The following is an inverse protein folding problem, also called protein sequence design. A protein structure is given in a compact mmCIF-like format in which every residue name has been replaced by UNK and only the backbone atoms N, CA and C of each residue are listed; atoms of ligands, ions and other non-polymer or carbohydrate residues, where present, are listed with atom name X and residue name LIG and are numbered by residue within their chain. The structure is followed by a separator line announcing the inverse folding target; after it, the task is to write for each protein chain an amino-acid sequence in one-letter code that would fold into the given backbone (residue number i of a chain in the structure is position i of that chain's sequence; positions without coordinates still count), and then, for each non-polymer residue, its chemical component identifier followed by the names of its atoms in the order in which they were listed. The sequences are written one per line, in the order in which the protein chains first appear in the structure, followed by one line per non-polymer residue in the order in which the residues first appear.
data_IF_779134554054
#
_entry.id   IF_779134554054
#
_cell.length_a   1.000
_cell.length_b   1.000
_cell.length_c   1.000
_cell.angle_alpha   90.00
_cell.angle_beta   90.00
_cell.angle_gamma   90.00
#
_symmetry.space_group_name_H-M   'P 1'
#
loop_
_entity.id
_entity.type
_entity.pdbx_description
1 polymer ?
#
# COMPACT_ATOMS: atom_id res chain seq x y z
N UNK A 1 13.50 15.05 61.64
CA UNK A 1 13.82 15.95 62.94
C UNK A 1 13.70 17.33 62.33
N UNK A 2 13.03 18.23 62.83
CA UNK A 2 12.69 19.61 62.70
C UNK A 2 13.11 20.60 63.43
N UNK A 3 13.38 21.72 63.12
CA UNK A 3 14.48 22.58 64.93
C UNK A 3 13.87 23.67 64.72
N UNK A 4 12.58 24.42 64.27
CA UNK A 4 11.50 24.84 64.58
C UNK A 4 9.84 25.34 63.40
N UNK A 5 9.03 26.28 64.16
CA UNK A 5 7.99 26.17 63.64
C UNK A 5 8.14 26.41 62.13
N UNK A 6 8.76 27.62 61.63
CA UNK A 6 9.07 27.90 60.40
C UNK A 6 9.72 26.58 59.40
N UNK A 7 11.00 26.07 60.01
CA UNK A 7 11.12 24.65 59.40
C UNK A 7 10.17 23.63 59.15
N UNK A 8 9.38 23.36 60.23
CA UNK A 8 8.19 22.91 59.86
C UNK A 8 6.94 23.34 58.77
N UNK A 9 6.71 24.18 58.83
CA UNK A 9 5.93 25.27 57.77
C UNK A 9 6.83 25.04 56.48
N UNK A 10 7.71 25.51 56.36
CA UNK A 10 8.67 24.94 55.15
C UNK A 10 8.57 23.26 54.63
N UNK A 11 8.77 22.68 55.49
CA UNK A 11 9.04 20.87 55.00
C UNK A 11 7.66 20.79 54.47
N UNK A 12 6.36 21.58 55.20
CA UNK A 12 5.03 20.76 54.56
C UNK A 12 4.79 21.40 53.48
N UNK A 13 5.20 22.30 53.15
CA UNK A 13 5.22 23.39 51.77
C UNK A 13 5.61 22.38 50.82
N UNK A 14 6.69 22.25 51.46
CA UNK A 14 7.49 21.47 50.32
C UNK A 14 6.86 20.10 49.83
N UNK A 15 6.88 19.59 50.62
CA UNK A 15 5.96 18.11 50.95
C UNK A 15 4.39 18.43 50.09
N UNK A 16 3.80 19.00 50.29
CA UNK A 16 2.75 19.72 49.49
C UNK A 16 2.92 19.83 48.12
N UNK A 17 3.75 20.68 47.62
CA UNK A 17 4.08 21.21 46.70
C UNK A 17 4.44 19.55 45.57
N UNK A 18 5.17 18.33 45.99
CA UNK A 18 5.95 17.48 45.89
C UNK A 18 4.55 16.42 45.65
N UNK A 19 3.54 17.06 46.48
CA UNK A 19 2.49 15.82 46.05
C UNK A 19 1.50 16.18 44.83
N UNK A 20 0.95 17.68 45.00
CA UNK A 20 0.54 18.16 44.16
C UNK A 20 1.19 17.36 42.69
N UNK A 21 2.66 18.06 42.30
CA UNK A 21 3.41 17.75 41.14
C UNK A 21 2.99 16.18 41.17
N UNK A 22 3.32 15.05 41.75
CA UNK A 22 3.26 13.59 41.84
C UNK A 22 1.62 13.14 41.17
N UNK A 23 0.18 14.15 41.97
CA UNK A 23 -0.56 13.66 41.63
C UNK A 23 -0.95 14.43 39.87
N UNK A 24 -0.70 15.63 38.96
CA UNK A 24 -0.50 16.15 38.18
C UNK A 24 0.58 14.64 37.10
N UNK A 25 1.36 14.75 37.50
CA UNK A 25 1.65 13.37 36.31
C UNK A 25 1.19 12.01 36.46
N UNK A 26 0.66 11.80 37.78
CA UNK A 26 -0.56 10.46 38.02
C UNK A 26 -1.57 11.03 36.83
N UNK A 27 -2.28 12.34 37.09
CA UNK A 27 -3.15 12.34 35.83
C UNK A 27 -3.07 12.74 34.60
N UNK A 28 -2.43 13.37 34.02
CA UNK A 28 -1.30 13.14 32.67
C UNK A 28 -1.20 11.29 32.34
N UNK A 29 -0.89 11.22 33.24
CA UNK A 29 -0.54 9.56 32.67
C UNK A 29 -1.73 8.85 32.49
N UNK A 30 -2.42 8.80 33.44
CA UNK A 30 -3.97 8.58 33.06
C UNK A 30 -4.66 8.56 32.27
N UNK A 31 -4.79 9.66 31.92
CA UNK A 31 -5.30 11.18 30.53
C UNK A 31 -4.50 10.18 29.35
N UNK A 32 -3.25 9.80 28.94
CA UNK A 32 -2.78 9.29 27.91
C UNK A 32 -2.91 7.67 28.08
N UNK A 33 -3.05 7.06 29.02
CA UNK A 33 -3.80 5.88 28.87
C UNK A 33 -5.18 5.33 28.66
N UNK A 34 -5.96 6.52 29.45
CA UNK A 34 -7.42 6.33 28.72
C UNK A 34 -7.36 7.13 27.34
N UNK A 35 -6.58 7.72 26.63
CA UNK A 35 -6.60 8.64 25.39
C UNK A 35 -6.46 7.03 24.34
N UNK A 36 -5.19 6.12 24.56
CA UNK A 36 -4.60 5.17 23.77
C UNK A 36 -5.60 4.20 23.60
N UNK A 37 -6.14 3.68 24.93
CA UNK A 37 -7.32 2.62 24.74
C UNK A 37 -8.49 3.38 24.03
N UNK A 38 -8.86 4.28 24.31
CA UNK A 38 -9.92 4.82 23.41
C UNK A 38 -9.72 4.92 21.91
N UNK A 39 -8.52 5.13 21.07
CA UNK A 39 -7.67 4.89 20.43
C UNK A 39 -8.00 3.33 19.78
N UNK A 40 -7.34 2.52 21.28
CA UNK A 40 -7.33 1.26 20.51
C UNK A 40 -8.94 0.89 20.13
N UNK A 41 -9.67 0.65 20.96
CA UNK A 41 -11.29 0.40 21.07
C UNK A 41 -11.43 0.94 19.75
N UNK A 42 -11.82 2.66 19.73
CA UNK A 42 -11.87 2.84 18.05
C UNK A 42 -11.49 2.11 16.79
N UNK A 43 -10.11 1.73 17.23
CA UNK A 43 -9.43 0.98 15.52
C UNK A 43 -10.28 -0.39 15.43
N UNK A 44 -10.40 -1.18 16.62
CA UNK A 44 -10.40 -2.57 16.77
C UNK A 44 -12.18 -2.56 16.24
N UNK A 45 -13.23 -1.61 16.80
CA UNK A 45 -14.20 -1.22 16.19
C UNK A 45 -14.24 -0.77 14.69
N UNK A 46 -13.48 -0.27 13.83
CA UNK A 46 -13.22 0.32 12.76
C UNK A 46 -12.40 -0.81 11.66
N UNK A 47 -11.92 -1.84 11.85
CA UNK A 47 -10.97 -2.84 11.56
C UNK A 47 -12.65 -3.79 11.45
N UNK A 48 -13.02 -4.47 12.26
CA UNK A 48 -14.63 -5.24 12.12
C UNK A 48 -15.22 -4.61 11.30
N UNK A 49 -15.81 -3.59 10.86
CA UNK A 49 -16.32 -2.60 10.05
C UNK A 49 -16.25 -2.78 9.07
N UNK A 50 -14.49 -2.95 8.45
CA UNK A 50 -14.31 -2.87 6.88
C UNK A 50 -14.90 -3.73 6.00
N UNK A 51 -15.32 -3.22 5.05
CA UNK A 51 -15.77 -4.14 4.10
C UNK A 51 -14.84 -4.24 3.08
N UNK A 52 -15.10 -5.50 2.48
CA UNK A 52 -14.14 -6.63 1.53
C UNK A 52 -13.31 -5.12 0.52
N UNK A 53 -13.62 -4.59 -0.19
CA UNK A 53 -13.42 -3.39 -0.75
C UNK A 53 -12.40 -2.73 -0.44
N UNK A 54 -12.08 -2.31 1.13
CA UNK A 54 -11.48 -1.54 1.46
C UNK A 54 -10.15 -2.76 1.97
N UNK A 55 -9.69 -4.35 2.18
CA UNK A 55 -8.42 -4.57 2.03
C UNK A 55 -8.30 -5.42 0.72
N UNK A 56 -9.83 -5.52 -0.66
CA UNK A 56 -8.73 -5.76 -1.62
C UNK A 56 -8.03 -4.25 -2.17
N UNK A 57 -8.51 -2.97 -1.81
CA UNK A 57 -7.66 -1.99 -2.48
C UNK A 57 -6.42 -2.09 -1.40
N UNK A 58 -6.49 -2.27 -0.16
CA UNK A 58 -4.11 -2.77 -0.04
C UNK A 58 -3.90 -3.50 -0.56
N UNK A 59 -4.50 -4.76 -1.12
CA UNK A 59 -3.72 -5.98 -1.51
C UNK A 59 -3.24 -4.93 -3.26
N UNK A 60 -4.14 -4.62 -3.74
CA UNK A 60 -3.75 -4.12 -5.42
C UNK A 60 -2.65 -2.83 -4.65
N UNK A 61 -2.86 -1.98 -3.86
CA UNK A 61 -1.42 -1.18 -3.62
C UNK A 61 0.00 -1.73 -3.00
N UNK A 62 -0.24 -2.79 -2.72
CA UNK A 62 0.69 -3.55 -2.27
C UNK A 62 1.67 -4.12 -3.29
N UNK A 63 0.38 -4.82 -4.54
CA UNK A 63 1.15 -5.17 -5.83
C UNK A 63 1.28 -4.28 -6.31
N UNK A 64 0.92 -3.15 -7.02
CA UNK A 64 1.25 -2.29 -7.99
C UNK A 64 2.16 -1.55 -7.03
N UNK A 65 2.58 -1.38 -5.98
CA UNK A 65 3.96 -0.86 -5.58
C UNK A 65 5.09 -1.80 -5.63
N UNK A 66 5.03 -3.48 -5.39
CA UNK A 66 5.64 -3.92 -6.10
C UNK A 66 6.32 -3.96 -7.60
N UNK A 67 5.10 -4.17 -8.49
CA UNK A 67 4.96 -4.75 -9.81
C UNK A 67 6.47 -3.06 -10.39
N UNK A 68 5.92 -2.09 -10.10
CA UNK A 68 6.74 -0.66 -10.60
C UNK A 68 7.87 -0.81 -10.05
N UNK A 69 8.48 -1.67 -8.99
CA UNK A 69 9.79 -1.66 -8.49
C UNK A 69 10.32 -3.07 -9.32
N UNK A 70 10.05 -4.11 -9.21
CA UNK A 70 10.63 -5.28 -10.29
C UNK A 70 11.01 -4.69 -11.85
N UNK A 71 9.85 -3.46 -12.03
CA UNK A 71 10.27 -3.28 -13.37
C UNK A 71 10.73 -1.65 -13.43
N UNK A 72 11.37 -1.69 -12.38
CA UNK A 72 12.04 0.01 -11.81
C UNK A 72 12.80 0.20 -13.49
N UNK A 73 14.08 -0.86 -13.76
CA UNK A 73 14.59 -0.47 -15.01
C UNK A 73 14.57 -0.61 -16.39
N UNK A 74 13.15 -1.01 -16.46
CA UNK A 74 12.69 -1.16 -17.82
C UNK A 74 11.43 -0.15 -18.79
N UNK A 75 11.68 -0.07 -19.69
CA UNK A 75 11.08 1.13 -20.25
C UNK A 75 9.48 0.87 -20.05
N UNK A 76 8.49 1.61 -20.58
CA UNK A 76 7.27 1.68 -20.94
C UNK A 76 6.54 0.26 -21.12
N UNK A 77 6.00 -0.74 -21.00
CA UNK A 77 5.48 -2.11 -21.56
C UNK A 77 4.85 -1.72 -22.74
N UNK A 78 4.10 -0.78 -23.54
CA UNK A 78 3.70 -0.47 -24.31
C UNK A 78 4.25 0.75 -25.53
N UNK A 79 4.76 1.48 -24.60
CA UNK A 79 5.36 3.02 -25.59
C UNK A 79 6.99 2.73 -25.69
N UNK A 80 7.46 1.94 -25.08
CA UNK A 80 8.93 1.95 -24.93
C UNK A 80 9.42 3.19 -24.24
N UNK A 81 8.72 3.93 -24.09
CA UNK A 81 9.54 5.55 -23.56
C UNK A 81 10.24 4.81 -21.97
N UNK A 82 11.47 5.59 -21.20
CA UNK A 82 12.07 5.81 -20.16
C UNK A 82 11.89 6.87 -19.77
N UNK A 83 11.48 7.68 -19.63
CA UNK A 83 11.33 9.18 -19.14
C UNK A 83 9.86 10.29 -19.43
N UNK A 84 8.30 9.48 -18.88
CA UNK A 84 7.30 10.03 -19.53
C UNK A 84 7.07 11.38 -18.71
N UNK A 85 6.61 12.36 -18.95
CA UNK A 85 5.99 13.54 -17.92
C UNK A 85 5.29 12.82 -16.94
N UNK A 86 5.64 13.90 -15.92
CA UNK A 86 4.93 13.74 -14.60
C UNK A 86 3.07 14.39 -14.85
N UNK A 87 2.38 13.33 -14.31
CA UNK A 87 1.34 13.67 -14.54
C UNK A 87 0.37 13.28 -12.71
N UNK A 88 -0.85 14.44 -12.58
CA UNK A 88 -1.95 13.72 -11.25
C UNK A 88 -0.69 13.77 -10.06
N UNK A 89 -0.17 12.53 -9.49
CA UNK A 89 -0.79 10.97 -10.04
C UNK A 89 0.56 10.39 -10.07
N UNK A 90 2.32 10.70 -10.75
CA UNK A 90 3.33 9.91 -10.90
C UNK A 90 3.33 9.37 -12.54
N UNK A 91 4.43 9.64 -12.63
CA UNK A 91 4.87 9.18 -14.32
C UNK A 91 4.47 7.61 -14.61
N UNK A 92 4.13 6.67 -13.51
CA UNK A 92 4.17 5.94 -13.44
C UNK A 92 3.04 4.78 -13.10
N UNK A 93 2.70 3.70 -13.47
CA UNK A 93 1.59 2.81 -12.73
C UNK A 93 1.93 1.61 -13.23
N UNK A 94 0.91 0.61 -12.63
CA UNK A 94 1.23 -0.68 -12.83
C UNK A 94 0.09 -1.12 -13.84
N UNK A 95 0.14 -1.13 -15.22
CA UNK A 95 -0.81 -1.35 -16.03
C UNK A 95 -1.06 -2.90 -16.26
N UNK A 96 -2.36 -3.53 -16.43
CA UNK A 96 -2.77 -4.49 -17.16
C UNK A 96 -2.75 -4.95 -18.11
N UNK A 97 -2.33 -5.99 -18.60
CA UNK A 97 -3.05 -6.32 -20.10
C UNK A 97 -4.39 -7.13 -20.18
N UNK A 98 -4.73 -7.96 -19.16
CA UNK A 98 -6.05 -8.71 -19.14
C UNK A 98 -6.48 -7.35 -17.89
N UNK A 99 -7.75 -6.79 -18.29
CA UNK A 99 -8.13 -5.63 -17.24
C UNK A 99 -8.51 -6.57 -16.17
N UNK A 100 -8.19 -5.70 -15.18
CA UNK A 100 -8.85 -6.01 -13.76
C UNK A 100 -9.95 -6.69 -13.21
N UNK A 101 -11.07 -5.51 -14.56
CA UNK A 101 -12.86 -5.76 -13.93
C UNK A 101 -12.91 -7.29 -14.76
N UNK A 102 -12.58 -6.90 -15.86
CA UNK A 102 -12.88 -8.36 -17.02
C UNK A 102 -12.65 -9.85 -16.63
N UNK A 103 -11.14 -9.60 -16.17
CA UNK A 103 -9.95 -10.88 -15.51
C UNK A 103 -10.35 -10.72 -14.64
N UNK A 104 -11.19 -11.10 -13.15
CA UNK A 104 -10.83 -10.85 -12.01
C UNK A 104 -9.67 -12.02 -11.13
N UNK A 105 -9.76 -13.09 -12.01
CA UNK A 105 -8.65 -14.19 -11.61
C UNK A 105 -7.19 -13.82 -11.46
N UNK A 106 -6.97 -13.11 -12.82
CA UNK A 106 -5.84 -12.03 -12.90
C UNK A 106 -5.04 -11.02 -12.68
N UNK A 107 -6.22 -10.92 -11.71
CA UNK A 107 -5.63 -9.38 -10.86
C UNK A 107 -4.40 -9.35 -10.25
N UNK A 108 -4.25 -10.40 -9.41
CA UNK A 108 -2.46 -10.57 -8.84
C UNK A 108 -1.86 -11.67 -9.22
N UNK A 109 -1.48 -11.87 -10.78
CA UNK A 109 -0.58 -12.24 -11.50
C UNK A 109 0.22 -11.80 -12.06
N UNK A 110 1.28 -11.70 -11.53
CA UNK A 110 2.55 -11.23 -11.74
C UNK A 110 2.68 -10.96 -13.32
N UNK A 111 2.39 -12.28 -14.26
CA UNK A 111 2.88 -11.74 -15.81
C UNK A 111 1.39 -11.15 -16.12
N UNK A 112 0.41 -10.92 -15.32
CA UNK A 112 -0.68 -9.88 -16.20
C UNK A 112 -0.42 -8.74 -16.12
N UNK A 113 0.82 -8.00 -15.51
CA UNK A 113 0.98 -6.57 -14.37
C UNK A 113 2.39 -6.16 -14.82
N UNK A 114 2.62 -5.10 -15.21
CA UNK A 114 3.86 -4.21 -15.60
C UNK A 114 3.89 -2.80 -15.76
N UNK A 115 5.21 -2.10 -15.53
CA UNK A 115 5.52 -1.31 -14.93
C UNK A 115 5.15 -0.43 -16.67
N UNK A 116 3.95 0.99 -16.57
CA UNK A 116 3.93 1.66 -17.43
C UNK A 116 2.90 2.53 -17.28
N UNK A 117 3.37 3.46 -18.29
CA UNK A 117 3.44 5.15 -18.21
C UNK A 117 2.27 5.51 -18.24
N UNK A 118 1.43 6.95 -17.19
CA UNK A 118 0.27 7.07 -17.05
C UNK A 118 -0.51 7.14 -18.15
N UNK A 119 0.17 7.68 -19.39
CA UNK A 119 -0.71 8.28 -20.50
C UNK A 119 -0.71 7.47 -21.58
N UNK A 120 -0.11 5.83 -20.83
CA UNK A 120 -0.87 4.82 -21.37
C UNK A 120 -2.18 4.31 -20.74
N UNK A 121 -1.67 3.94 -19.75
CA UNK A 121 -2.46 2.81 -18.39
C UNK A 121 -3.43 3.43 -18.26
N UNK A 122 -3.78 5.36 -18.09
CA UNK A 122 -5.31 5.94 -18.26
C UNK A 122 -6.04 5.52 -19.25
N UNK A 123 -6.01 4.91 -20.45
CA UNK A 123 -7.06 4.76 -21.71
C UNK A 123 -6.96 5.98 -21.91
N UNK A 124 -7.14 6.21 -23.45
CA UNK A 124 -8.15 6.82 -23.86
C UNK A 124 -9.30 5.94 -23.46
N UNK A 125 -10.27 6.79 -23.80
CA UNK A 125 -11.87 6.27 -23.19
C UNK A 125 -12.28 5.00 -24.14
N UNK A 126 -13.00 4.10 -23.31
CA UNK A 126 -13.02 2.86 -23.69
C UNK A 126 -14.04 2.97 -25.30
N UNK A 127 -13.31 2.34 -26.52
CA UNK A 127 -13.61 2.31 -28.00
C UNK A 127 -13.20 3.10 -28.52
N UNK A 128 -11.78 3.88 -28.04
CA UNK A 128 -11.43 4.94 -28.81
C UNK A 128 -10.01 4.44 -29.67
N UNK A 129 -9.74 5.34 -30.82
CA UNK A 129 -8.53 4.48 -31.68
C UNK A 129 -7.53 4.57 -30.39
N UNK A 130 -7.10 5.01 -29.77
CA UNK A 130 -5.83 5.11 -28.39
C UNK A 130 -6.02 4.26 -27.91
N UNK A 131 -7.12 3.67 -27.17
CA UNK A 131 -7.29 2.25 -26.37
C UNK A 131 -6.99 0.81 -27.18
N UNK A 132 -7.27 1.02 -28.33
CA UNK A 132 -6.62 -0.17 -29.50
C UNK A 132 -5.64 -0.49 -29.72
N UNK A 133 -4.71 1.06 -30.25
CA UNK A 133 -3.40 1.11 -30.10
C UNK A 133 -2.38 0.74 -29.01
N UNK A 134 -2.92 1.42 -27.81
CA UNK A 134 -1.99 1.02 -26.43
C UNK A 134 -2.48 -0.65 -26.06
N UNK A 135 -3.21 -1.32 -26.25
CA UNK A 135 -3.53 -2.72 -26.29
C UNK A 135 -2.86 -3.48 -26.75
N UNK A 136 -2.64 -3.20 -28.61
CA UNK A 136 -2.06 -3.74 -29.49
C UNK A 136 -0.48 -3.51 -28.65
N UNK A 137 0.17 -1.79 -29.01
CA UNK A 137 1.45 -2.13 -28.28
C UNK A 137 2.02 -3.07 -26.98
N UNK A 138 0.86 -3.29 -26.13
CA UNK A 138 1.69 -3.57 -24.85
C UNK A 138 1.17 -5.47 -25.34
N UNK A 139 0.75 -5.90 -25.95
CA UNK A 139 0.69 -7.31 -26.55
C UNK A 139 2.42 -7.30 -27.17
N UNK A 140 2.34 -6.27 -28.19
CA UNK A 140 3.65 -6.60 -29.17
C UNK A 140 4.95 -6.17 -27.58
N UNK A 141 5.24 -5.40 -27.09
CA UNK A 141 6.04 -5.23 -26.22
C UNK A 141 6.09 -6.64 -24.69
N UNK A 142 4.97 -7.63 -24.72
CA UNK A 142 4.90 -8.55 -23.96
C UNK A 142 5.57 -9.79 -24.77
N UNK A 143 5.06 -10.02 -26.18
CA UNK A 143 5.89 -10.93 -27.30
C UNK A 143 8.20 -10.82 -27.38
N UNK A 144 7.83 -9.14 -27.34
CA UNK A 144 8.82 -8.64 -27.29
C UNK A 144 9.84 -9.05 -25.76
N UNK A 145 9.68 -9.07 -24.81
CA UNK A 145 10.13 -9.47 -23.36
C UNK A 145 10.04 -11.06 -23.36
N UNK A 146 8.97 -11.56 -23.30
CA UNK A 146 8.65 -12.69 -22.88
C UNK A 146 8.59 -14.11 -23.82
N UNK A 147 8.48 -13.59 -25.27
CA UNK A 147 7.61 -14.26 -26.28
C UNK A 147 6.35 -14.72 -26.38
N UNK A 148 5.90 -15.09 -27.47
CA UNK A 148 4.51 -15.44 -27.85
C UNK A 148 3.24 -16.47 -26.88
N UNK A 149 4.32 -17.34 -26.24
CA UNK A 149 3.63 -18.48 -25.76
C UNK A 149 3.18 -17.54 -23.98
N UNK A 150 3.70 -16.39 -24.08
CA UNK A 150 3.39 -16.19 -22.94
C UNK A 150 2.17 -14.78 -22.63
N UNK A 151 1.40 -14.67 -23.82
CA UNK A 151 0.43 -13.54 -24.11
C UNK A 151 -0.96 -14.53 -24.61
N UNK A 152 0.04 -16.06 -25.00
CA UNK A 152 -0.96 -16.89 -25.05
C UNK A 152 -1.70 -17.53 -23.88
N UNK A 153 -0.72 -17.67 -22.89
CA UNK A 153 -1.32 -18.03 -22.11
C UNK A 153 -2.21 -17.16 -21.15
N UNK A 154 -1.56 -15.78 -21.14
CA UNK A 154 -2.78 -14.86 -20.80
C UNK A 154 -3.67 -14.69 -21.56
N UNK A 155 -3.86 -15.01 -22.79
CA UNK A 155 -5.04 -15.03 -23.69
C UNK A 155 -5.95 -16.23 -23.38
N UNK A 156 -5.00 -17.55 -22.53
CA UNK A 156 -5.99 -18.99 -22.42
C UNK A 156 -7.16 -18.56 -21.50
N UNK A 157 -7.56 -19.84 -20.72
CA UNK A 157 -8.75 -20.00 -19.59
C UNK A 157 -8.00 -19.74 -18.37
N UNK A 158 -7.86 -19.46 -17.31
CA UNK A 158 -7.82 -19.18 -16.05
C UNK A 158 -8.82 -19.51 -14.48
N UNK A 159 -8.31 -20.23 -14.03
CA UNK A 159 -9.50 -20.32 -12.62
C UNK A 159 -10.38 -19.27 -12.05
N UNK A 160 -11.20 -19.23 -11.67
CA UNK A 160 -11.89 -18.09 -10.77
C UNK A 160 -11.70 -18.46 -9.02
N UNK A 161 -10.69 -17.28 -8.53
CA UNK A 161 -9.83 -16.96 -7.40
C UNK A 161 -10.64 -17.02 -6.21
N UNK A 162 -11.96 -16.15 -6.58
CA UNK A 162 -13.03 -16.01 -5.85
C UNK A 162 -12.46 -15.63 -4.18
N UNK A 163 -11.35 -14.52 -4.06
CA UNK A 163 -10.81 -14.00 -3.17
C UNK A 163 -11.46 -13.52 -1.68
N UNK A 164 -10.99 -14.15 -0.35
CA UNK A 164 -11.84 -13.18 0.04
C UNK A 164 -11.03 -12.36 0.79
N UNK A 165 -11.03 -11.91 2.55
CA UNK A 165 -10.54 -10.84 3.36
C UNK A 165 -9.62 -11.29 3.66
N UNK A 166 -9.37 -12.71 4.30
CA UNK A 166 -7.69 -12.97 4.21
C UNK A 166 -6.67 -13.12 3.23
N UNK A 167 -7.36 -13.74 1.92
CA UNK A 167 -6.26 -13.59 0.80
C UNK A 167 -6.31 -12.42 0.60
N UNK A 168 -6.78 -11.48 0.77
CA UNK A 168 -6.59 -10.16 0.23
C UNK A 168 -5.31 -9.36 1.65
N UNK A 169 -5.86 -9.88 3.05
CA UNK A 169 -4.68 -9.45 3.78
C UNK A 169 -3.40 -10.16 3.66
N UNK A 170 -3.38 -11.67 2.90
CA UNK A 170 -1.75 -12.62 2.73
C UNK A 170 -1.49 -11.85 1.26
N UNK A 171 -2.05 -11.77 0.54
CA UNK A 171 -1.55 -10.52 -0.76
C UNK A 171 -0.64 -9.48 -0.36
N UNK A 172 -1.37 -8.70 0.34
CA UNK A 172 -0.73 -7.54 1.10
C UNK A 172 0.65 -7.01 1.50
N UNK A 173 0.62 -8.81 2.21
CA UNK A 173 1.48 -9.06 3.35
C UNK A 173 2.67 -9.30 2.13
N UNK A 174 2.36 -10.13 1.64
CA UNK A 174 3.47 -11.22 0.82
C UNK A 174 4.32 -10.10 -0.16
N UNK A 175 3.26 -8.64 -0.82
CA UNK A 175 3.79 -8.27 -1.79
C UNK A 175 4.54 -7.08 -1.26
N UNK A 176 4.34 -6.63 0.13
CA UNK A 176 4.98 -6.12 1.14
C UNK A 176 6.09 -6.30 1.52
N UNK A 177 6.50 -7.64 1.64
CA UNK A 177 7.43 -8.61 1.89
C UNK A 177 8.78 -8.70 0.37
N UNK A 178 8.04 -8.82 -0.65
CA UNK A 178 8.27 -8.65 -1.91
C UNK A 178 9.35 -7.31 -2.55
N UNK A 179 8.54 -6.49 -1.82
CA UNK A 179 8.69 -5.27 -2.10
C UNK A 179 10.09 -4.79 -1.44
N UNK A 180 10.52 -4.90 0.50
CA UNK A 180 10.97 -5.07 1.31
C UNK A 180 12.32 -5.55 0.25
N UNK A 181 12.10 -7.27 -0.31
CA UNK A 181 13.56 -7.90 -0.21
C UNK A 181 14.05 -7.34 -1.68
N UNK A 182 13.16 -6.79 -2.27
CA UNK A 182 14.06 -5.94 -3.92
C UNK A 182 14.60 -4.84 -3.35
N UNK A 183 14.07 -4.08 -2.54
CA UNK A 183 14.96 -2.89 -2.31
C UNK A 183 16.28 -3.02 -1.12
N UNK A 184 15.94 -3.95 -0.45
CA UNK A 184 17.24 -4.59 0.26
C UNK A 184 18.32 -4.96 -0.79
N UNK A 185 18.01 -5.96 -1.44
CA UNK A 185 18.64 -6.02 -2.81
C UNK A 185 19.76 -4.97 -3.49
N UNK A 186 18.53 -3.94 -3.88
CA UNK A 186 19.30 -3.05 -4.56
C UNK A 186 20.06 -1.90 -3.71
N UNK A 187 20.00 -2.05 -2.07
CA UNK A 187 21.09 -1.35 -1.33
C UNK A 187 22.09 -1.65 -0.64
N UNK A 188 22.43 -2.87 -1.26
CA UNK A 188 23.58 -4.07 -0.69
C UNK A 188 24.84 -4.76 -1.73
#
# INVERSE_FOLDING_TARGET
MVCSFECASATGKKQTAKAREAAKARAVKRQRESEKEGRQRRKARLAELRPNGYYKAQAQKAFNAYIRARDAALPCISCGETNPPDLHGGQWDCGHFKTVGAYPELRFEERNAHKQCKSCNAGAGKYTAKELTVAQQYEAGLVARYGQEYVDWLNGPHEMTNYRREDFIRIRDEYRAKLKALKQRESA
#
